data_IF_565032185390
#
_entry.id   IF_565032185390
#
_cell.length_a   1.000
_cell.length_b   1.000
_cell.length_c   1.000
_cell.angle_alpha   90.00
_cell.angle_beta   90.00
_cell.angle_gamma   90.00
#
_symmetry.space_group_name_H-M   'P 1'
#
loop_
_entity.id
_entity.type
_entity.pdbx_description
1 polymer ?
#
# COMPACT_ATOMS: atom_id res chain seq x y z
N UNK A 1 1.60 -30.63 27.43
CA UNK A 1 0.98 -30.23 26.28
C UNK A 1 1.55 -28.79 26.10
N UNK A 2 1.90 -29.38 24.83
CA UNK A 2 3.12 -28.38 24.13
C UNK A 2 1.77 -27.10 23.16
N UNK A 3 1.48 -26.16 23.51
CA UNK A 3 0.71 -25.63 22.62
C UNK A 3 1.37 -25.33 21.17
N UNK A 4 1.29 -25.49 20.19
CA UNK A 4 1.60 -25.25 18.50
C UNK A 4 0.75 -23.82 18.40
N UNK A 5 2.31 -22.96 18.74
CA UNK A 5 1.57 -21.70 18.33
C UNK A 5 2.10 -21.56 17.06
N UNK A 6 1.06 -21.03 15.60
CA UNK A 6 1.43 -20.80 14.44
C UNK A 6 1.45 -19.69 14.01
N UNK A 7 1.60 -18.59 14.94
CA UNK A 7 1.82 -17.43 14.97
C UNK A 7 3.38 -16.89 14.92
N UNK A 8 3.74 -15.68 14.00
CA UNK A 8 5.26 -15.70 13.66
C UNK A 8 5.70 -14.43 13.76
N UNK A 9 6.37 -13.63 14.90
CA UNK A 9 6.97 -12.74 15.35
C UNK A 9 7.81 -12.18 13.69
N UNK A 10 8.69 -12.95 13.39
CA UNK A 10 9.23 -12.36 12.36
C UNK A 10 8.24 -11.39 11.09
N UNK A 11 7.21 -12.13 11.08
CA UNK A 11 6.59 -11.56 9.86
C UNK A 11 5.67 -10.09 10.79
N UNK A 12 5.33 -10.49 12.10
CA UNK A 12 4.76 -8.98 12.88
C UNK A 12 5.67 -8.01 12.80
N UNK A 13 6.70 -8.10 13.14
CA UNK A 13 8.19 -7.48 12.81
C UNK A 13 8.08 -6.44 11.61
N UNK A 14 7.87 -7.19 10.67
CA UNK A 14 8.37 -7.15 9.30
C UNK A 14 6.88 -6.46 9.00
N UNK A 15 5.73 -6.47 9.54
CA UNK A 15 4.49 -5.53 9.08
C UNK A 15 4.30 -4.96 9.73
N UNK A 16 4.82 -4.61 11.43
CA UNK A 16 4.93 -3.17 11.85
C UNK A 16 6.02 -2.23 11.35
N UNK A 17 6.95 -2.69 10.76
CA UNK A 17 8.15 -2.01 10.11
C UNK A 17 7.44 -1.07 8.38
N UNK A 18 6.85 -2.06 7.89
CA UNK A 18 6.39 -1.48 7.07
C UNK A 18 5.23 -0.98 6.91
N UNK A 19 4.59 -0.84 7.60
CA UNK A 19 3.48 0.06 8.26
C UNK A 19 4.26 1.46 8.38
N UNK A 20 4.87 1.52 9.14
CA UNK A 20 5.78 2.96 9.17
C UNK A 20 6.12 3.51 8.02
N UNK A 21 7.11 2.39 7.05
CA UNK A 21 7.58 2.80 5.60
C UNK A 21 6.11 3.30 4.70
N UNK A 22 4.97 2.06 4.66
CA UNK A 22 4.05 2.91 3.79
C UNK A 22 3.02 4.42 4.16
N UNK A 23 2.99 5.38 5.35
CA UNK A 23 3.23 5.98 5.85
C UNK A 23 3.96 7.02 5.07
N UNK A 24 5.30 6.51 5.86
CA UNK A 24 5.91 7.59 4.96
C UNK A 24 6.38 7.74 3.71
N UNK A 25 6.14 6.50 2.86
CA UNK A 25 6.03 6.41 1.13
C UNK A 25 4.99 7.35 0.75
N UNK A 26 3.58 7.08 1.00
CA UNK A 26 2.30 7.66 0.97
C UNK A 26 2.83 9.13 1.15
N UNK A 27 3.04 10.01 1.99
CA UNK A 27 3.53 11.94 2.55
C UNK A 27 4.45 11.71 1.01
N UNK A 28 5.70 10.69 0.94
CA UNK A 28 6.72 11.38 -0.17
C UNK A 28 5.82 11.41 -1.30
N UNK A 29 5.14 9.93 -1.65
CA UNK A 29 4.40 10.60 -3.19
C UNK A 29 3.07 11.38 -3.73
N UNK A 30 2.66 11.80 -2.36
CA UNK A 30 1.96 12.94 -2.49
C UNK A 30 2.41 14.13 -2.28
N UNK A 31 3.29 14.60 -1.89
CA UNK A 31 4.16 15.99 -2.18
C UNK A 31 4.98 15.74 -3.46
N UNK A 32 5.77 14.42 -3.89
CA UNK A 32 5.70 14.75 -5.73
C UNK A 32 5.06 15.06 -6.35
N UNK A 33 3.32 14.51 -6.12
CA UNK A 33 2.56 14.67 -6.84
C UNK A 33 2.22 16.53 -6.80
N UNK A 34 2.17 17.41 -5.99
CA UNK A 34 2.06 18.82 -6.09
C UNK A 34 3.15 19.28 -6.57
N UNK A 35 4.61 18.74 -6.68
CA UNK A 35 5.43 19.25 -7.38
C UNK A 35 5.24 19.16 -8.59
N UNK A 36 5.03 18.03 -9.03
CA UNK A 36 5.35 17.71 -10.31
C UNK A 36 3.82 19.01 -11.05
N UNK A 37 2.69 18.57 -9.85
CA UNK A 37 1.71 19.44 -10.85
C UNK A 37 1.89 20.83 -10.82
N UNK A 38 3.05 20.97 -10.46
CA UNK A 38 3.53 22.91 -10.20
C UNK A 38 4.81 23.26 -11.12
N UNK A 39 5.17 22.18 -11.89
CA UNK A 39 6.29 21.85 -12.98
C UNK A 39 6.07 21.65 -14.30
N UNK A 40 5.07 20.63 -14.22
CA UNK A 40 4.90 19.79 -15.61
C UNK A 40 3.67 20.43 -15.96
N UNK A 41 3.51 19.79 -17.52
CA UNK A 41 1.94 20.64 -17.94
C UNK A 41 1.44 19.30 -18.46
N UNK A 42 1.04 19.06 -17.21
CA UNK A 42 0.10 17.56 -16.97
C UNK A 42 -1.57 18.37 -17.29
N UNK A 43 -1.88 17.08 -18.74
CA UNK A 43 -3.59 17.41 -18.80
C UNK A 43 -4.43 17.27 -17.27
N UNK A 44 -5.37 17.84 -17.34
CA UNK A 44 -6.32 17.90 -15.99
C UNK A 44 -6.66 16.87 -15.70
N UNK A 45 -7.46 15.70 -16.74
CA UNK A 45 -7.90 14.64 -16.78
C UNK A 45 -6.76 13.57 -16.13
N UNK A 46 -5.51 13.41 -16.39
CA UNK A 46 -4.47 12.30 -15.81
C UNK A 46 -4.16 12.63 -14.46
N UNK A 47 -4.01 14.44 -14.47
CA UNK A 47 -3.62 14.89 -13.09
C UNK A 47 -5.23 14.05 -12.03
N UNK A 48 -6.08 14.15 -12.15
CA UNK A 48 -7.37 13.91 -11.20
C UNK A 48 -6.82 12.07 -11.17
N UNK A 49 -6.48 11.54 -11.95
CA UNK A 49 -6.49 9.98 -12.04
C UNK A 49 -5.50 9.37 -11.11
N UNK A 50 -4.01 10.51 -11.54
CA UNK A 50 -3.12 9.86 -10.60
C UNK A 50 -3.41 10.22 -9.18
N UNK A 51 -3.87 11.38 -8.93
CA UNK A 51 -4.34 11.61 -7.31
C UNK A 51 -5.15 10.63 -6.71
N UNK A 52 -6.50 10.52 -7.64
CA UNK A 52 -7.24 9.01 -7.25
C UNK A 52 -6.84 7.44 -6.62
N UNK A 53 -5.38 7.52 -7.58
CA UNK A 53 -4.48 6.18 -8.04
C UNK A 53 -3.91 6.20 -6.20
N UNK A 54 -3.91 7.35 -6.07
CA UNK A 54 -2.36 7.62 -5.04
C UNK A 54 -3.41 7.66 -3.84
N UNK A 55 -4.74 8.17 -3.59
CA UNK A 55 -5.55 8.48 -2.25
C UNK A 55 -6.20 7.10 -2.47
N UNK A 56 -6.50 6.62 -3.44
CA UNK A 56 -6.35 4.50 -2.96
C UNK A 56 -6.10 4.15 -2.50
N UNK A 57 -4.26 4.23 -2.71
CA UNK A 57 -3.35 3.90 -2.19
C UNK A 57 -3.44 3.61 -0.68
N UNK A 58 -3.54 4.65 -0.01
CA UNK A 58 -3.58 4.65 1.71
C UNK A 58 -4.71 3.35 2.79
N UNK A 59 -5.76 3.76 1.70
CA UNK A 59 -7.14 2.78 2.40
C UNK A 59 -7.17 1.46 2.08
N UNK A 60 -6.46 0.85 0.84
CA UNK A 60 -5.98 -0.50 0.29
C UNK A 60 -5.27 -0.84 1.34
N UNK A 61 -3.86 0.03 1.80
CA UNK A 61 -2.59 -0.68 2.22
C UNK A 61 -3.13 -0.55 3.86
N UNK A 62 -3.74 0.23 4.59
CA UNK A 62 -4.38 0.22 6.04
C UNK A 62 -5.33 -1.04 5.90
N UNK A 63 -5.89 -1.27 5.20
CA UNK A 63 -6.53 -2.74 5.42
C UNK A 63 -5.53 -3.87 5.07
N UNK A 64 -4.77 -3.81 4.19
CA UNK A 64 -4.20 -5.20 4.28
C UNK A 64 -2.96 -5.60 5.46
N UNK A 65 -2.63 -4.33 5.99
CA UNK A 65 -1.77 -4.82 6.77
C UNK A 65 -2.62 -4.80 8.12
N UNK A 66 -3.75 -4.47 8.45
CA UNK A 66 -4.27 -4.46 9.67
C UNK A 66 -4.80 -5.90 9.38
N UNK A 67 -5.37 -6.43 8.20
CA UNK A 67 -5.70 -7.80 8.11
C UNK A 67 -4.35 -8.76 8.02
N UNK A 68 -3.50 -8.67 8.06
CA UNK A 68 -2.27 -9.45 7.53
C UNK A 68 -1.70 -9.22 9.52
N UNK A 69 -1.71 -8.39 9.98
CA UNK A 69 -1.34 -8.22 11.65
C UNK A 69 -2.29 -9.09 12.43
N UNK A 70 -3.44 -8.73 12.21
CA UNK A 70 -4.71 -9.34 12.88
C UNK A 70 -4.51 -10.83 12.65
N UNK A 71 -4.40 -11.30 11.68
CA UNK A 71 -4.32 -13.01 10.80
C UNK A 71 -3.56 -13.67 11.38
N UNK A 72 -2.26 -12.76 11.90
CA UNK A 72 -1.21 -13.62 12.29
C UNK A 72 -1.35 -13.37 13.91
N UNK A 73 -1.58 -12.36 14.68
CA UNK A 73 -2.01 -12.39 15.98
C UNK A 73 -3.15 -13.86 16.55
N UNK A 74 -4.33 -13.78 15.44
CA UNK A 74 -5.76 -14.72 15.77
C UNK A 74 -5.40 -16.18 15.21
N UNK A 75 -4.08 -16.44 14.61
CA UNK A 75 -3.71 -17.47 13.98
C UNK A 75 -4.86 -17.86 12.67
N UNK A 76 -5.53 -16.66 12.31
CA UNK A 76 -6.75 -16.95 11.13
C UNK A 76 -6.45 -16.41 10.12
N UNK A 77 -6.37 -18.21 8.96
CA UNK A 77 -5.91 -18.19 7.74
C UNK A 77 -6.75 -16.93 6.63
N UNK A 78 -8.16 -16.94 6.71
CA UNK A 78 -8.85 -15.55 6.49
C UNK A 78 -8.46 -14.14 6.37
N UNK A 79 -8.48 -14.27 7.66
CA UNK A 79 -7.79 -12.62 7.40
C UNK A 79 -6.54 -12.44 6.28
N UNK A 80 -5.10 -13.38 6.84
CA UNK A 80 -4.01 -13.48 5.78
C UNK A 80 -4.26 -13.70 4.64
N UNK A 81 -5.60 -14.87 3.93
CA UNK A 81 -6.01 -14.93 2.25
C UNK A 81 -6.24 -13.56 1.80
N UNK A 82 -7.18 -13.00 2.51
CA UNK A 82 -7.14 -11.58 2.34
C UNK A 82 -6.63 -10.28 2.24
N UNK A 83 -5.41 -10.43 3.08
CA UNK A 83 -4.22 -9.83 3.08
C UNK A 83 -3.18 -10.14 2.28
N UNK A 84 -3.45 -10.80 1.59
CA UNK A 84 -2.70 -11.84 0.34
C UNK A 84 -3.53 -10.98 -0.52
N UNK A 85 -4.58 -11.14 -0.99
CA UNK A 85 -5.22 -10.72 -1.78
C UNK A 85 -5.54 -9.41 -2.69
N UNK A 86 -5.67 -8.23 -1.25
CA UNK A 86 -5.65 -7.38 -1.03
C UNK A 86 -3.38 -6.77 -1.62
N UNK A 87 -2.86 -7.42 -1.84
CA UNK A 87 -1.30 -7.36 -2.27
C UNK A 87 -1.16 -6.89 -3.31
N UNK A 88 -2.49 -7.89 -4.75
CA UNK A 88 -2.45 -7.39 -5.41
C UNK A 88 -2.89 -5.85 -6.25
N UNK A 89 -3.88 -4.61 -5.72
CA UNK A 89 -3.86 -3.94 -6.50
C UNK A 89 -3.30 -2.93 -5.56
N UNK A 90 -2.44 -3.10 -4.48
CA UNK A 90 -1.51 -2.47 -3.77
C UNK A 90 -0.03 -2.65 -4.68
N UNK A 91 0.27 -3.72 -5.30
CA UNK A 91 1.09 -4.38 -6.19
C UNK A 91 0.90 -2.97 -7.49
N UNK A 92 -0.74 -3.16 -8.20
CA UNK A 92 -0.88 -2.45 -9.26
C UNK A 92 -0.86 -1.06 -9.38
N UNK A 93 -1.05 -0.89 -8.03
CA UNK A 93 -0.70 1.04 -8.01
C UNK A 93 0.60 0.92 -8.13
N UNK A 94 1.64 0.29 -7.05
CA UNK A 94 2.99 0.74 -7.07
C UNK A 94 3.60 0.80 -8.06
N UNK A 95 3.31 -0.37 -9.09
CA UNK A 95 3.80 -0.62 -10.64
C UNK A 95 3.24 1.08 -11.62
N UNK A 96 2.48 1.05 -11.26
CA UNK A 96 1.33 2.01 -11.96
C UNK A 96 2.57 3.46 -11.67
N UNK A 97 2.53 3.77 -10.57
CA UNK A 97 3.61 4.79 -9.58
C UNK A 97 4.85 4.80 -9.94
N UNK A 98 5.62 3.43 -10.56
CA UNK A 98 7.00 3.31 -10.97
C UNK A 98 6.89 3.76 -12.23
N UNK A 99 6.50 2.89 -13.40
CA UNK A 99 6.81 2.65 -14.34
C UNK A 99 5.35 3.37 -15.53
N UNK A 100 4.75 3.52 -15.28
CA UNK A 100 3.50 3.84 -15.93
C UNK A 100 2.99 4.95 -16.24
N UNK A 101 3.87 6.23 -14.79
CA UNK A 101 3.39 7.78 -15.23
C UNK A 101 3.28 8.41 -16.49
N UNK A 102 2.20 8.71 -17.13
CA UNK A 102 2.10 9.15 -18.75
C UNK A 102 2.42 10.39 -18.42
N UNK A 103 3.57 10.89 -18.78
CA UNK A 103 3.82 12.38 -19.04
C UNK A 103 4.25 13.18 -20.09
N UNK A 104 3.33 12.60 -21.35
CA UNK A 104 3.37 12.70 -22.72
C UNK A 104 1.81 13.40 -23.12
N UNK A 105 1.76 14.21 -24.39
CA UNK A 105 0.92 14.46 -25.00
C UNK A 105 -0.23 13.96 -25.15
#
# INVERSE_FOLDING_TARGET
MTSNVRSSLTYQLMMIGHRTFSVIFFLVILFVYFYKGSVLPYQNHVRILELLIILAFAPIEAVRLSWGMRGNLTETPAFLAFSSLLSVPVLLILVYLAAFQNYGW
#
